data_IF_396606775993
#
_entry.id   IF_396606775993
#
_cell.length_a   1.000
_cell.length_b   1.000
_cell.length_c   1.000
_cell.angle_alpha   90.00
_cell.angle_beta   90.00
_cell.angle_gamma   90.00
#
_symmetry.space_group_name_H-M   'P 1'
#
loop_
_entity.id
_entity.type
_entity.pdbx_description
1 polymer ?
#
# COMPACT_ATOMS: atom_id res chain seq x y z
N UNK A 1 40.56 25.85 12.07
CA UNK A 1 41.45 26.70 12.37
C UNK A 1 40.63 28.07 12.04
N UNK A 2 40.36 28.79 13.30
CA UNK A 2 39.14 29.90 13.02
C UNK A 2 39.87 31.16 12.22
N UNK A 3 39.09 31.75 11.35
CA UNK A 3 40.00 33.09 10.64
C UNK A 3 40.39 34.03 11.56
N UNK A 4 39.63 34.04 12.88
CA UNK A 4 39.97 35.17 13.44
C UNK A 4 41.91 34.72 14.08
N UNK A 5 42.31 33.88 14.64
CA UNK A 5 43.55 32.37 14.83
C UNK A 5 44.40 33.15 13.43
N UNK A 6 44.12 33.04 12.53
CA UNK A 6 44.73 33.51 11.28
C UNK A 6 45.15 34.31 10.79
N UNK A 7 44.10 35.88 11.58
CA UNK A 7 44.46 36.96 11.25
C UNK A 7 45.73 37.56 11.95
N UNK A 8 45.28 37.05 13.17
CA UNK A 8 46.33 37.28 14.69
C UNK A 8 47.72 36.89 14.61
N UNK A 9 47.80 35.30 13.84
CA UNK A 9 49.23 34.70 13.38
C UNK A 9 50.32 35.57 12.47
N UNK A 10 49.00 36.13 11.46
CA UNK A 10 49.47 36.85 10.35
C UNK A 10 49.56 38.32 10.95
N UNK A 11 49.07 39.08 11.53
CA UNK A 11 49.74 40.34 12.36
C UNK A 11 50.95 39.82 12.86
N UNK A 12 51.04 39.05 13.89
CA UNK A 12 52.18 38.43 14.84
C UNK A 12 53.32 38.52 13.37
N UNK A 13 53.33 37.54 12.59
CA UNK A 13 54.25 37.45 11.88
C UNK A 13 54.74 38.70 10.69
N UNK A 14 53.33 39.87 10.95
CA UNK A 14 53.71 41.02 9.84
C UNK A 14 54.51 41.89 10.90
N UNK A 15 54.56 41.78 12.45
CA UNK A 15 55.06 42.65 13.21
C UNK A 15 56.46 42.18 13.62
N UNK A 16 56.95 40.92 13.26
CA UNK A 16 58.36 40.35 13.57
C UNK A 16 58.94 40.64 12.64
N UNK A 17 58.64 40.46 11.19
CA UNK A 17 59.28 41.11 9.82
C UNK A 17 59.42 42.54 10.08
N UNK A 18 58.69 43.55 10.54
CA UNK A 18 59.06 45.10 11.19
C UNK A 18 60.39 45.28 11.92
N UNK A 19 60.63 44.69 12.80
CA UNK A 19 61.81 44.83 13.83
C UNK A 19 62.92 45.09 12.84
N UNK A 20 63.49 46.37 13.23
CA UNK A 20 64.73 47.10 12.51
C UNK A 20 64.68 46.57 11.15
N UNK A 21 63.68 47.07 10.45
CA UNK A 21 63.80 46.27 8.89
C UNK A 21 64.11 47.46 7.94
N UNK A 22 65.08 47.39 7.16
CA UNK A 22 65.22 48.73 5.91
C UNK A 22 64.52 48.23 4.98
N UNK A 23 64.70 49.49 4.09
CA UNK A 23 64.21 49.48 2.89
C UNK A 23 64.60 48.27 1.88
N UNK A 24 66.15 47.96 2.11
CA UNK A 24 66.17 46.45 1.35
C UNK A 24 65.38 45.32 2.03
N UNK A 25 65.20 45.47 3.01
CA UNK A 25 64.70 44.00 3.77
C UNK A 25 63.16 43.96 3.26
N UNK A 26 62.21 45.02 3.31
CA UNK A 26 61.26 45.50 2.38
C UNK A 26 60.87 45.37 0.60
N UNK A 27 61.71 45.74 0.26
CA UNK A 27 62.29 45.06 -1.54
C UNK A 27 62.63 43.42 -1.09
N UNK A 28 63.49 42.72 -0.26
CA UNK A 28 63.52 41.51 -0.47
C UNK A 28 61.94 40.63 -0.30
N UNK A 29 61.49 41.00 0.36
CA UNK A 29 60.01 40.70 1.14
C UNK A 29 58.64 41.19 0.01
N UNK A 30 58.69 41.95 -1.05
CA UNK A 30 58.01 42.46 -1.93
C UNK A 30 58.20 41.25 -3.40
N UNK A 31 59.67 41.04 -3.98
CA UNK A 31 59.89 40.62 -4.58
C UNK A 31 59.66 39.08 -4.03
N UNK A 32 59.78 38.53 -2.87
CA UNK A 32 59.26 37.12 -2.64
C UNK A 32 57.86 37.02 -2.65
N UNK A 33 57.03 37.92 -2.78
CA UNK A 33 55.41 37.75 -2.83
C UNK A 33 54.86 38.25 -4.36
N UNK A 34 55.81 38.19 -5.43
CA UNK A 34 55.93 38.50 -6.90
C UNK A 34 54.95 40.11 -6.86
N UNK A 35 55.89 40.84 -6.20
CA UNK A 35 55.65 42.28 -6.51
C UNK A 35 56.85 42.61 -7.42
N UNK A 36 56.64 43.54 -8.23
CA UNK A 36 57.46 44.20 -8.85
C UNK A 36 58.02 45.45 -8.75
N UNK A 37 58.84 45.83 -8.60
CA UNK A 37 59.74 46.99 -7.96
C UNK A 37 59.72 47.96 -9.03
N UNK A 38 59.19 49.28 -8.91
CA UNK A 38 59.44 50.41 -10.14
C UNK A 38 59.77 51.17 -9.07
N UNK A 39 60.65 52.37 -9.96
CA UNK A 39 60.80 53.89 -9.70
C UNK A 39 59.94 54.23 -9.50
N UNK A 40 59.60 54.91 -8.58
CA UNK A 40 58.36 56.66 -8.50
C UNK A 40 58.94 57.46 -8.04
N UNK A 41 60.64 57.73 -9.03
CA UNK A 41 60.82 59.45 -8.66
C UNK A 41 62.42 59.07 -8.60
N UNK A 42 63.67 60.22 -8.49
CA UNK A 42 65.01 59.76 -8.35
C UNK A 42 65.30 58.80 -7.21
N UNK A 43 64.69 58.95 -6.30
CA UNK A 43 65.05 57.70 -4.86
C UNK A 43 64.29 56.62 -4.60
N UNK A 44 62.24 56.62 -4.83
CA UNK A 44 61.53 56.49 -4.36
C UNK A 44 60.84 55.34 -5.37
N UNK A 45 60.93 54.18 -4.44
CA UNK A 45 60.60 52.89 -4.83
C UNK A 45 58.88 52.74 -4.93
N UNK A 46 58.39 51.99 -5.28
CA UNK A 46 56.80 51.21 -5.35
C UNK A 46 56.87 49.80 -6.23
N UNK A 47 56.30 48.90 -5.34
CA UNK A 47 55.89 47.80 -5.84
C UNK A 47 54.69 48.39 -6.15
N UNK A 48 54.19 47.00 -6.91
CA UNK A 48 53.24 46.74 -8.07
C UNK A 48 52.75 45.46 -8.34
N UNK A 49 51.79 45.15 -8.13
CA UNK A 49 51.33 43.51 -8.42
C UNK A 49 50.23 43.82 -9.21
N UNK A 50 49.96 42.81 -10.37
CA UNK A 50 48.65 42.69 -11.29
C UNK A 50 47.22 42.69 -10.15
N UNK A 51 46.15 43.55 -10.26
CA UNK A 51 44.98 43.12 -9.44
C UNK A 51 44.90 43.86 -8.19
N UNK A 52 46.30 44.40 -7.78
CA UNK A 52 46.17 45.33 -6.42
C UNK A 52 47.06 46.76 -6.67
N UNK A 53 46.57 47.15 -5.39
CA UNK A 53 46.84 48.50 -5.02
C UNK A 53 48.62 48.43 -5.17
N UNK A 54 49.14 49.32 -5.64
CA UNK A 54 50.48 49.45 -5.62
C UNK A 54 51.02 50.08 -4.39
N UNK A 55 52.08 49.73 -3.44
CA UNK A 55 52.82 50.05 -2.09
C UNK A 55 53.87 50.80 -2.64
N UNK A 56 53.76 51.86 -2.01
CA UNK A 56 55.19 52.75 -1.72
C UNK A 56 56.13 52.33 -0.99
N UNK A 57 57.47 52.11 -0.98
CA UNK A 57 57.82 51.41 -0.25
C UNK A 57 58.97 52.76 0.31
N UNK A 58 59.14 52.73 1.92
CA UNK A 58 59.29 54.53 2.61
C UNK A 58 61.06 53.98 2.57
N UNK A 59 61.86 55.58 2.49
CA UNK A 59 63.15 55.64 2.85
C UNK A 59 64.15 56.03 1.55
N UNK A 60 65.25 56.29 1.67
CA UNK A 60 66.06 56.91 0.64
C UNK A 60 66.86 56.31 0.42
N UNK A 61 67.61 55.23 1.29
CA UNK A 61 68.96 54.87 1.18
C UNK A 61 68.34 53.08 2.05
N UNK A 62 69.01 52.23 1.71
CA UNK A 62 69.06 51.03 1.26
C UNK A 62 69.28 49.87 3.08
N UNK A 63 70.14 51.24 3.76
CA UNK A 63 70.61 51.03 5.11
C UNK A 63 69.47 51.44 6.36
N UNK A 64 68.90 52.31 5.72
CA UNK A 64 67.99 53.23 7.06
C UNK A 64 66.82 52.84 7.44
N UNK A 65 67.14 51.71 8.74
CA UNK A 65 65.69 51.82 9.98
C UNK A 65 64.91 52.36 9.25
N UNK A 66 63.41 51.64 9.02
CA UNK A 66 62.00 52.33 8.62
C UNK A 66 61.09 52.52 10.19
N UNK A 67 60.74 53.50 10.41
CA UNK A 67 59.76 53.16 12.03
C UNK A 67 58.89 52.35 11.53
N UNK A 68 58.48 51.33 12.73
CA UNK A 68 57.27 50.24 13.00
C UNK A 68 56.49 50.26 12.37
N UNK A 69 55.68 51.20 12.52
CA UNK A 69 54.34 51.43 11.90
C UNK A 69 54.06 51.70 10.98
N UNK A 70 54.82 52.10 10.03
CA UNK A 70 55.13 52.98 8.48
C UNK A 70 55.70 50.91 7.91
N UNK A 71 56.77 50.62 8.52
CA UNK A 71 57.29 49.15 7.98
C UNK A 71 55.71 48.51 8.09
N UNK A 72 54.98 48.00 9.14
CA UNK A 72 53.93 47.48 9.46
C UNK A 72 52.54 47.27 8.69
N UNK A 73 52.65 48.80 8.01
CA UNK A 73 51.62 49.20 7.02
C UNK A 73 51.85 48.31 5.37
N UNK A 74 53.50 48.95 5.32
CA UNK A 74 53.78 48.28 3.89
C UNK A 74 53.62 47.25 3.50
N UNK A 75 54.56 46.04 4.69
CA UNK A 75 54.48 44.89 4.89
C UNK A 75 53.22 43.60 4.85
N UNK A 76 52.28 44.79 5.40
CA UNK A 76 50.70 44.52 5.36
C UNK A 76 50.18 44.02 4.54
N UNK A 77 50.36 45.17 3.55
CA UNK A 77 49.77 45.48 1.77
C UNK A 77 50.58 44.67 0.80
N UNK A 78 51.83 44.27 1.17
CA UNK A 78 52.21 43.55 0.35
C UNK A 78 52.37 42.12 0.46
N UNK A 79 51.57 41.51 1.77
CA UNK A 79 51.31 40.22 2.08
C UNK A 79 49.72 40.17 1.72
N UNK A 80 49.23 40.93 1.85
CA UNK A 80 47.71 40.70 1.65
C UNK A 80 47.17 39.88 0.04
N UNK A 81 48.06 39.97 -0.85
CA UNK A 81 47.60 39.51 -2.10
C UNK A 81 47.62 37.70 -1.91
N UNK A 82 48.68 36.90 -0.92
CA UNK A 82 49.03 35.38 -0.64
C UNK A 82 47.66 35.16 -0.03
N UNK A 83 47.05 36.41 1.44
CA UNK A 83 46.21 35.86 2.09
C UNK A 83 45.06 35.55 1.15
N UNK A 84 44.48 36.53 0.34
CA UNK A 84 43.03 36.52 -0.42
C UNK A 84 43.54 35.60 -1.34
N UNK A 85 44.64 34.95 -1.85
CA UNK A 85 44.54 33.80 -2.22
C UNK A 85 44.20 32.61 -1.92
N UNK A 86 44.78 32.23 -0.95
CA UNK A 86 44.63 31.21 0.16
C UNK A 86 43.09 30.89 0.84
N UNK A 87 42.87 32.20 1.21
CA UNK A 87 41.29 32.12 1.19
C UNK A 87 40.29 31.99 0.19
N UNK A 88 40.47 32.38 -1.17
CA UNK A 88 40.13 31.71 -2.24
C UNK A 88 39.85 30.51 -2.87
N UNK A 89 41.01 29.79 -2.14
CA UNK A 89 41.21 28.32 -2.57
C UNK A 89 40.62 27.92 -1.49
N UNK A 90 40.81 27.93 -0.35
CA UNK A 90 40.02 27.87 0.55
C UNK A 90 38.43 27.56 0.70
N UNK A 91 37.61 28.33 0.27
CA UNK A 91 36.33 28.47 -0.31
C UNK A 91 36.18 27.93 -1.51
N UNK A 92 36.80 27.98 -1.91
CA UNK A 92 36.30 27.26 -3.43
C UNK A 92 35.92 25.61 -3.47
N UNK A 93 37.40 24.86 -2.52
CA UNK A 93 37.47 23.85 -2.03
C UNK A 93 36.10 23.23 -1.03
N UNK A 94 36.23 23.98 -0.27
CA UNK A 94 34.86 23.96 0.61
C UNK A 94 33.38 24.06 -0.27
N UNK A 95 33.02 25.08 -1.23
CA UNK A 95 32.02 24.80 -2.12
C UNK A 95 32.05 23.64 -3.13
N UNK A 96 32.95 23.15 -3.69
CA UNK A 96 33.30 22.33 -4.13
C UNK A 96 32.94 20.49 -3.45
N UNK A 97 33.11 20.37 -2.45
CA UNK A 97 32.54 19.49 -1.07
C UNK A 97 31.21 19.99 -1.00
N UNK A 98 30.37 20.99 -0.88
CA UNK A 98 29.41 21.34 -0.78
C UNK A 98 28.37 21.00 -2.11
N UNK A 99 29.04 21.33 -3.35
CA UNK A 99 28.15 20.81 -4.22
C UNK A 99 28.08 19.03 -4.65
N UNK A 100 29.39 18.45 -4.50
CA UNK A 100 29.29 17.30 -4.19
C UNK A 100 27.93 16.85 -3.44
N UNK A 101 28.12 16.74 -2.24
CA UNK A 101 27.73 16.30 -0.83
C UNK A 101 25.66 16.34 -1.53
N UNK A 102 25.51 18.00 -1.54
CA UNK A 102 24.03 18.08 -2.72
C UNK A 102 23.34 17.12 -3.89
N UNK A 103 24.51 17.18 -4.55
CA UNK A 103 24.38 16.40 -5.67
C UNK A 103 24.41 15.03 -5.60
N UNK A 104 25.34 14.24 -4.26
CA UNK A 104 24.77 12.77 -3.61
C UNK A 104 23.37 13.11 -3.25
N UNK A 105 23.11 13.91 -2.41
CA UNK A 105 21.65 14.06 -2.48
C UNK A 105 20.81 14.12 -2.69
N UNK A 106 20.86 14.41 -4.25
CA UNK A 106 19.96 14.66 -5.10
C UNK A 106 19.71 13.22 -5.72
N UNK A 107 20.86 12.85 -5.97
CA UNK A 107 20.96 11.52 -6.75
C UNK A 107 19.98 10.30 -5.90
N UNK A 108 20.13 10.06 -4.70
CA UNK A 108 19.59 9.66 -3.45
C UNK A 108 18.34 9.78 -3.35
N UNK A 109 17.49 11.59 -3.43
CA UNK A 109 16.31 11.40 -3.71
C UNK A 109 15.49 11.51 -5.00
N UNK A 110 16.22 11.34 -5.99
CA UNK A 110 15.68 10.36 -7.48
C UNK A 110 15.66 9.65 -7.69
N UNK A 111 16.85 8.51 -6.88
CA UNK A 111 16.41 6.78 -6.69
C UNK A 111 15.21 6.62 -5.88
N UNK A 112 15.07 7.02 -4.92
CA UNK A 112 13.53 7.01 -4.03
C UNK A 112 12.56 7.52 -4.77
N UNK A 113 12.81 8.26 -5.52
CA UNK A 113 11.21 8.42 -5.96
C UNK A 113 10.75 7.62 -7.21
N UNK A 114 12.14 7.18 -7.78
CA UNK A 114 11.88 6.05 -9.36
C UNK A 114 11.40 4.78 -7.72
N UNK A 115 11.84 4.58 -7.09
CA UNK A 115 11.27 3.66 -6.60
C UNK A 115 10.05 3.74 -5.65
N UNK A 116 9.54 4.85 -5.06
CA UNK A 116 8.28 5.37 -4.68
C UNK A 116 7.34 4.66 -5.77
N UNK A 117 7.39 5.44 -7.51
CA UNK A 117 6.58 5.18 -8.97
C UNK A 117 6.56 4.15 -9.08
N UNK A 118 7.43 3.03 -8.92
CA UNK A 118 7.50 1.57 -9.24
C UNK A 118 6.86 1.19 -8.31
N UNK A 119 6.39 1.31 -6.65
CA UNK A 119 5.81 0.95 -5.69
C UNK A 119 4.32 1.39 -5.66
N UNK A 120 4.13 2.82 -6.62
CA UNK A 120 2.60 3.05 -6.62
C UNK A 120 1.96 2.80 -7.89
N UNK A 121 2.77 2.06 -8.89
CA UNK A 121 2.55 1.80 -10.36
C UNK A 121 1.56 -0.09 -9.97
N UNK A 122 2.49 -0.87 -9.07
CA UNK A 122 2.26 -2.05 -8.70
C UNK A 122 1.12 -2.09 -7.78
N UNK A 123 1.04 -0.95 -6.86
CA UNK A 123 -0.11 -1.10 -5.85
C UNK A 123 -1.69 -0.56 -6.88
N UNK A 124 -1.28 0.19 -7.81
CA UNK A 124 -2.49 0.23 -8.38
C UNK A 124 -3.20 -0.29 -9.32
N UNK A 125 -2.04 -1.65 -9.97
CA UNK A 125 -2.22 -3.07 -10.17
C UNK A 125 -2.73 -4.04 -9.59
N UNK A 126 -2.52 -3.96 -8.63
CA UNK A 126 -3.26 -4.77 -7.40
C UNK A 126 -4.79 -4.49 -6.67
N UNK A 127 -4.66 -2.91 -6.54
CA UNK A 127 -6.09 -2.66 -6.29
C UNK A 127 -7.18 -2.78 -7.38
N UNK A 128 -6.52 -2.69 -8.65
CA UNK A 128 -7.75 -2.85 -10.17
C UNK A 128 -8.24 -4.72 -10.25
N UNK A 129 -7.01 -5.74 -9.71
CA UNK A 129 -7.39 -6.90 -9.53
C UNK A 129 -8.27 -6.98 -8.98
N UNK A 130 -8.22 -6.22 -7.35
CA UNK A 130 -9.15 -6.06 -5.96
C UNK A 130 -10.49 -5.87 -6.77
N UNK A 131 -10.72 -5.09 -7.22
CA UNK A 131 -11.87 -4.19 -8.40
C UNK A 131 -12.37 -5.59 -8.73
N UNK A 132 -11.59 -5.99 -9.97
CA UNK A 132 -12.06 -7.05 -11.00
C UNK A 132 -12.49 -8.31 -9.71
N UNK A 133 -12.07 -9.04 -8.83
CA UNK A 133 -12.13 -10.00 -7.90
C UNK A 133 -13.39 -9.19 -7.40
N UNK A 134 -13.54 -8.38 -6.68
CA UNK A 134 -14.87 -8.22 -6.06
C UNK A 134 -16.30 -7.95 -7.05
N UNK A 135 -15.95 -7.11 -8.46
CA UNK A 135 -17.10 -7.13 -9.37
C UNK A 135 -17.55 -9.07 -9.78
N UNK A 136 -16.83 -9.85 -9.88
CA UNK A 136 -17.05 -11.49 -10.05
C UNK A 136 -17.51 -12.20 -9.19
N UNK A 137 -17.16 -11.36 -7.83
CA UNK A 137 -17.59 -12.02 -6.30
C UNK A 137 -19.14 -11.37 -6.32
N UNK A 138 -19.28 -10.45 -6.51
CA UNK A 138 -20.62 -10.02 -6.43
C UNK A 138 -21.73 -10.47 -7.89
N UNK A 139 -21.29 -10.99 -8.76
CA UNK A 139 -21.83 -11.26 -10.28
C UNK A 139 -22.10 -12.96 -9.85
N UNK A 140 -21.24 -13.76 -8.77
CA UNK A 140 -21.95 -15.11 -8.69
C UNK A 140 -22.78 -15.41 -7.61
N UNK A 141 -22.49 -13.97 -6.09
CA UNK A 141 -23.61 -13.62 -5.22
C UNK A 141 -25.26 -13.73 -5.62
N UNK A 142 -25.01 -12.95 -7.35
CA UNK A 142 -26.65 -12.35 -7.75
C UNK A 142 -27.21 -13.85 -8.15
N UNK A 143 -26.02 -14.67 -8.92
CA UNK A 143 -26.74 -15.69 -9.60
C UNK A 143 -26.62 -16.74 -8.26
N UNK A 144 -25.88 -17.04 -7.41
CA UNK A 144 -26.60 -18.25 -6.58
C UNK A 144 -27.72 -17.36 -5.69
N UNK A 145 -28.42 -16.24 -5.34
CA UNK A 145 -29.27 -15.72 -4.94
C UNK A 145 -30.52 -15.97 -5.64
N UNK A 146 -30.36 -15.80 -7.44
CA UNK A 146 -31.18 -16.43 -8.30
C UNK A 146 -31.75 -18.19 -7.89
N UNK A 147 -30.07 -18.83 -8.02
CA UNK A 147 -30.90 -20.07 -7.66
C UNK A 147 -31.54 -20.38 -6.47
N UNK A 148 -31.32 -19.66 -5.11
CA UNK A 148 -31.82 -20.14 -3.84
C UNK A 148 -33.02 -19.20 -4.35
N UNK A 149 -33.73 -18.87 -4.68
CA UNK A 149 -34.92 -18.33 -5.33
C UNK A 149 -35.86 -19.58 -5.87
N UNK A 150 -34.97 -19.74 -7.22
CA UNK A 150 -35.43 -20.54 -7.77
C UNK A 150 -36.09 -21.46 -7.22
N UNK A 151 -35.29 -22.77 -6.61
CA UNK A 151 -35.22 -23.77 -5.42
C UNK A 151 -36.24 -23.58 -4.63
N UNK A 152 -36.53 -21.82 -3.78
CA UNK A 152 -37.34 -21.97 -2.94
C UNK A 152 -38.74 -22.26 -3.47
N UNK A 153 -38.86 -21.45 -4.57
CA UNK A 153 -40.24 -21.48 -5.37
C UNK A 153 -40.56 -22.99 -5.66
N UNK A 154 -39.56 -24.15 -6.22
CA UNK A 154 -39.57 -24.94 -6.77
C UNK A 154 -40.24 -26.04 -5.66
N UNK A 155 -39.32 -25.61 -4.16
CA UNK A 155 -39.89 -26.30 -2.99
C UNK A 155 -41.32 -26.20 -2.55
N UNK A 156 -41.61 -24.74 -2.75
CA UNK A 156 -42.99 -24.66 -2.21
C UNK A 156 -44.00 -25.39 -2.95
N UNK A 157 -43.69 -25.12 -4.07
CA UNK A 157 -44.73 -26.39 -5.15
C UNK A 157 -44.79 -27.59 -4.42
N UNK A 158 -43.71 -28.11 -4.53
CA UNK A 158 -43.51 -29.98 -4.00
C UNK A 158 -44.54 -29.83 -3.01
N UNK A 159 -44.15 -28.89 -1.84
CA UNK A 159 -44.75 -29.44 -0.43
C UNK A 159 -46.43 -29.12 -0.89
N UNK A 160 -46.99 -28.21 -1.62
CA UNK A 160 -48.08 -28.05 -2.11
C UNK A 160 -48.75 -29.43 -2.68
N UNK A 161 -47.91 -29.98 -3.91
CA UNK A 161 -48.41 -31.37 -4.49
C UNK A 161 -48.14 -31.72 -3.58
N UNK A 162 -47.26 -32.42 -2.20
CA UNK A 162 -47.56 -33.54 -1.50
C UNK A 162 -49.06 -33.34 -0.36
N UNK A 163 -49.22 -32.35 -0.25
CA UNK A 163 -50.34 -31.84 0.60
C UNK A 163 -51.63 -31.90 0.06
N UNK A 164 -51.51 -31.96 -1.05
CA UNK A 164 -52.38 -32.56 -2.26
C UNK A 164 -52.87 -33.78 -2.48
N UNK A 165 -51.74 -34.50 -2.28
CA UNK A 165 -51.64 -35.93 -2.48
C UNK A 165 -51.86 -36.40 -1.09
N UNK A 166 -51.47 -36.27 0.04
CA UNK A 166 -52.10 -36.44 1.12
C UNK A 166 -53.43 -36.32 1.60
N UNK A 167 -54.11 -35.66 1.00
CA UNK A 167 -55.60 -35.21 1.31
C UNK A 167 -56.15 -35.76 0.29
N UNK A 168 -55.79 -36.42 -0.67
CA UNK A 168 -56.62 -36.96 -2.12
C UNK A 168 -56.59 -38.82 -1.08
N UNK A 169 -55.57 -38.68 -0.65
CA UNK A 169 -55.13 -40.31 0.01
C UNK A 169 -56.09 -40.55 1.48
N UNK A 170 -55.83 -39.47 2.10
CA UNK A 170 -57.05 -39.79 3.36
C UNK A 170 -58.21 -39.47 3.12
N UNK A 171 -59.17 -38.97 1.74
CA UNK A 171 -60.45 -39.04 1.29
C UNK A 171 -60.81 -40.55 1.03
N UNK A 172 -59.21 -41.69 0.08
CA UNK A 172 -59.95 -42.52 -0.66
C UNK A 172 -59.91 -43.93 0.85
N UNK A 173 -58.98 -43.18 1.84
CA UNK A 173 -58.95 -44.36 3.50
C UNK A 173 -60.62 -43.90 3.47
N UNK A 174 -60.91 -42.50 4.20
CA UNK A 174 -62.39 -43.05 4.08
C UNK A 174 -63.56 -43.88 3.21
N UNK A 175 -63.21 -43.01 1.93
CA UNK A 175 -64.46 -44.13 0.94
C UNK A 175 -63.93 -45.42 0.93
N UNK A 176 -63.19 -45.73 1.23
CA UNK A 176 -62.84 -47.27 1.57
C UNK A 176 -63.23 -47.80 2.53
N UNK A 177 -63.39 -47.12 4.08
CA UNK A 177 -63.82 -47.43 5.53
C UNK A 177 -65.18 -47.40 5.69
N UNK A 178 -66.51 -46.33 4.08
CA UNK A 178 -67.22 -47.21 4.10
C UNK A 178 -68.06 -48.12 3.46
N UNK A 179 -67.29 -48.12 2.33
CA UNK A 179 -67.13 -49.26 1.34
C UNK A 179 -67.47 -50.80 2.50
N UNK A 180 -66.16 -51.22 3.22
CA UNK A 180 -65.73 -51.59 4.13
C UNK A 180 -67.28 -52.35 5.19
N UNK A 181 -67.50 -50.90 5.90
CA UNK A 181 -68.61 -50.72 6.44
C UNK A 181 -69.96 -51.53 5.94
N UNK A 182 -70.39 -51.06 4.60
CA UNK A 182 -71.79 -51.15 3.69
C UNK A 182 -71.01 -52.66 3.01
N UNK A 183 -70.23 -53.65 3.12
CA UNK A 183 -70.26 -54.89 2.86
C UNK A 183 -70.18 -55.76 3.91
N UNK A 184 -69.88 -55.13 5.24
CA UNK A 184 -69.83 -55.84 6.82
C UNK A 184 -71.53 -55.82 6.86
N UNK A 185 -72.04 -54.69 6.85
CA UNK A 185 -73.23 -54.79 6.99
C UNK A 185 -74.53 -55.68 5.73
N UNK A 186 -73.45 -56.08 4.65
CA UNK A 186 -74.51 -56.67 3.80
C UNK A 186 -74.29 -58.43 4.06
N UNK A 187 -73.14 -58.46 4.34
CA UNK A 187 -73.08 -60.09 4.58
C UNK A 187 -73.61 -60.20 5.76
N UNK A 188 -73.66 -59.48 6.76
CA UNK A 188 -74.52 -59.71 8.38
C UNK A 188 -76.14 -60.25 8.12
N UNK A 189 -76.98 -58.84 6.78
CA UNK A 189 -78.23 -59.04 6.54
C UNK A 189 -78.20 -60.83 5.69
N UNK A 190 -77.09 -60.97 4.65
CA UNK A 190 -77.30 -62.15 4.33
C UNK A 190 -77.25 -63.38 4.79
N UNK A 191 -76.49 -63.28 6.16
CA UNK A 191 -75.96 -64.58 7.19
C UNK A 191 -77.88 -64.36 8.00
N UNK A 192 -78.07 -63.29 8.60
CA UNK A 192 -79.29 -63.29 9.08
C UNK A 192 -80.37 -63.81 8.01
N UNK A 193 -80.34 -63.61 6.82
CA UNK A 193 -81.55 -64.03 5.84
C UNK A 193 -81.22 -65.58 5.42
N UNK A 194 -80.01 -66.04 5.69
CA UNK A 194 -79.86 -67.40 5.79
C UNK A 194 -80.62 -68.67 6.93
N UNK A 195 -80.04 -68.06 8.19
CA UNK A 195 -80.40 -68.40 9.25
C UNK A 195 -82.06 -68.45 9.31
N UNK A 196 -82.82 -67.44 9.04
CA UNK A 196 -84.57 -67.80 9.08
C UNK A 196 -84.56 -68.71 7.77
N UNK A 197 -84.06 -68.45 6.59
CA UNK A 197 -84.37 -69.39 5.46
C UNK A 197 -83.99 -71.00 6.26
N UNK A 198 -83.19 -71.08 6.70
CA UNK A 198 -83.21 -72.69 7.28
C UNK A 198 -83.94 -73.00 8.49
N UNK A 199 -84.34 -72.37 9.03
CA UNK A 199 -85.47 -72.25 10.58
C UNK A 199 -86.79 -72.51 9.27
N UNK A 200 -86.98 -71.81 7.87
CA UNK A 200 -88.17 -72.39 7.53
C UNK A 200 -87.93 -73.53 7.02
N UNK A 201 -86.93 -74.09 6.34
CA UNK A 201 -86.49 -75.39 5.61
C UNK A 201 -87.17 -76.23 6.36
N UNK A 202 -87.18 -76.25 7.98
CA UNK A 202 -87.58 -77.38 8.88
C UNK A 202 -88.98 -77.67 9.16
N UNK A 203 -89.71 -77.09 8.29
CA UNK A 203 -91.68 -76.98 8.27
C UNK A 203 -91.81 -77.24 6.76
N UNK A 204 -90.76 -77.71 5.54
CA UNK A 204 -91.45 -77.92 4.66
C UNK A 204 -90.74 -79.83 4.47
N UNK A 205 -91.11 -80.34 3.35
CA UNK A 205 -91.38 -81.78 2.93
C UNK A 205 -89.66 -82.19 2.25
N UNK A 206 -89.49 -83.56 2.81
CA UNK A 206 -88.17 -83.43 2.47
C UNK A 206 -87.38 -83.49 1.29
N UNK A 207 -87.99 -83.50 -0.21
CA UNK A 207 -87.10 -83.27 -1.02
C UNK A 207 -86.95 -81.70 -1.29
N UNK A 208 -87.86 -81.02 -0.54
CA UNK A 208 -87.83 -79.27 -1.05
C UNK A 208 -86.83 -78.63 0.53
N UNK A 209 -86.88 -79.07 1.31
CA UNK A 209 -86.01 -79.24 2.16
C UNK A 209 -84.75 -78.98 1.89
N UNK A 210 -84.36 -80.16 1.33
CA UNK A 210 -82.73 -80.69 0.37
C UNK A 210 -82.38 -79.87 -0.57
N UNK A 211 -83.62 -79.32 -1.64
CA UNK A 211 -83.31 -78.09 -2.24
C UNK A 211 -82.84 -76.74 -1.85
N UNK A 212 -83.79 -76.02 -0.64
CA UNK A 212 -83.45 -75.00 0.11
C UNK A 212 -82.40 -75.10 0.75
N UNK A 213 -81.85 -76.41 0.96
CA UNK A 213 -80.21 -76.54 2.06
C UNK A 213 -79.32 -75.91 0.68
N UNK A 214 -79.54 -76.28 -0.41
CA UNK A 214 -78.26 -75.89 -1.59
C UNK A 214 -78.53 -74.77 -1.62
N UNK A 215 -79.24 -73.90 -1.98
CA UNK A 215 -79.61 -72.66 -2.24
C UNK A 215 -78.92 -71.63 -1.29
N UNK A 216 -79.52 -72.30 0.17
CA UNK A 216 -78.77 -71.49 1.17
C UNK A 216 -77.31 -71.21 1.21
N UNK A 217 -76.52 -72.40 1.03
CA UNK A 217 -75.33 -72.84 1.39
C UNK A 217 -74.83 -71.96 0.09
N UNK A 218 -75.53 -72.23 -1.19
CA UNK A 218 -74.70 -71.43 -2.49
C UNK A 218 -75.03 -69.72 -1.97
N UNK A 219 -75.58 -69.32 -1.91
CA UNK A 219 -75.97 -67.80 -1.08
C UNK A 219 -75.23 -67.54 -0.13
N UNK A 220 -74.96 -68.55 0.73
CA UNK A 220 -73.65 -68.29 2.35
C UNK A 220 -72.26 -68.42 1.35
N UNK A 221 -71.80 -69.06 0.29
CA UNK A 221 -70.79 -69.42 0.09
C UNK A 221 -69.92 -68.61 -1.26
N UNK A 222 -70.83 -67.63 -2.41
CA UNK A 222 -71.11 -66.92 -2.75
C UNK A 222 -70.23 -65.56 -2.20
N UNK A 223 -70.36 -65.34 -1.17
CA UNK A 223 -70.55 -63.63 -0.74
C UNK A 223 -69.63 -63.82 0.27
N UNK A 224 -68.64 -64.77 0.24
CA UNK A 224 -67.16 -64.62 0.73
C UNK A 224 -66.33 -65.00 -0.16
#
# INVERSE_FOLDING_TARGET
>A
MNQQEKKCNYNKRAGELCKNVTRKKIVEIARKNDWEILSAGREQLKATRKGYCSVSIPGHNNGTVIPYKTAYKVIKSLLEPSISELANKEWFEAYQKKLELETARADKVEAQLEKANFIIASLNDDVEAGFQLAAETENKNRNLSKEIHRYSCWIRGLKQKIANLIGEKTRQEAEMLLIADEVEQQELRIQGSAELLTEFSIKLKPTLRQELKQIIRYLTEEST
#
